data_IF_538877899596
#
_entry.id   IF_538877899596
#
_cell.length_a   1.000
_cell.length_b   1.000
_cell.length_c   1.000
_cell.angle_alpha   90.00
_cell.angle_beta   90.00
_cell.angle_gamma   90.00
#
_symmetry.space_group_name_H-M   'P 1'
#
loop_
_entity.id
_entity.type
_entity.pdbx_description
1 polymer ?
#
# COMPACT_ATOMS: atom_id res chain seq x y z
N UNK A 1 -20.87 -65.40 -35.12
CA UNK A 1 -21.55 -64.34 -35.19
C UNK A 1 -20.82 -62.99 -34.25
N UNK A 2 -20.50 -61.66 -35.36
CA UNK A 2 -20.10 -60.57 -34.20
C UNK A 2 -21.07 -59.93 -34.02
N UNK A 3 -21.10 -58.55 -33.28
CA UNK A 3 -20.49 -57.94 -33.17
C UNK A 3 -20.36 -57.74 -31.57
N UNK A 4 -19.17 -57.12 -30.52
CA UNK A 4 -18.64 -55.71 -31.03
C UNK A 4 -19.30 -54.70 -30.51
N UNK A 5 -19.69 -54.31 -29.41
CA UNK A 5 -19.88 -52.80 -29.09
C UNK A 5 -18.60 -52.17 -27.92
N UNK A 6 -17.97 -50.93 -28.61
CA UNK A 6 -16.96 -50.23 -27.36
C UNK A 6 -17.31 -49.22 -26.54
N UNK A 7 -17.63 -49.91 -25.49
CA UNK A 7 -18.06 -48.18 -24.46
C UNK A 7 -16.90 -47.24 -23.93
N UNK A 8 -16.47 -46.52 -25.05
CA UNK A 8 -15.93 -45.06 -24.84
C UNK A 8 -15.18 -45.00 -23.31
N UNK A 9 -14.15 -43.93 -23.90
CA UNK A 9 -13.13 -43.66 -22.35
C UNK A 9 -13.51 -42.43 -22.49
N UNK A 10 -14.25 -41.86 -21.96
CA UNK A 10 -13.74 -40.33 -21.94
C UNK A 10 -13.88 -39.46 -19.81
N UNK A 11 -12.82 -39.96 -19.43
CA UNK A 11 -12.78 -38.57 -18.37
C UNK A 11 -12.59 -37.73 -18.72
N UNK A 12 -13.92 -36.61 -18.18
CA UNK A 12 -13.88 -35.43 -18.44
C UNK A 12 -12.98 -34.51 -17.42
N UNK A 13 -11.71 -34.85 -18.36
CA UNK A 13 -10.80 -34.16 -17.37
C UNK A 13 -10.94 -32.30 -17.29
N UNK A 14 -10.92 -32.03 -16.42
CA UNK A 14 -11.20 -30.47 -15.90
C UNK A 14 -10.00 -30.05 -15.57
N UNK A 15 -8.69 -29.62 -16.28
CA UNK A 15 -7.73 -28.81 -15.66
C UNK A 15 -7.47 -27.38 -16.79
N UNK A 16 -8.50 -26.75 -17.13
CA UNK A 16 -8.11 -25.67 -18.06
C UNK A 16 -8.63 -24.28 -17.24
N UNK A 17 -9.30 -24.31 -16.14
CA UNK A 17 -10.07 -23.28 -15.94
C UNK A 17 -8.74 -22.82 -14.68
N UNK A 18 -8.79 -23.62 -13.81
CA UNK A 18 -7.59 -23.52 -12.68
C UNK A 18 -5.68 -22.68 -13.18
N UNK A 19 -5.12 -23.10 -14.03
CA UNK A 19 -4.25 -22.40 -15.12
C UNK A 19 -4.48 -21.52 -16.06
N UNK A 20 -5.89 -21.30 -16.36
CA UNK A 20 -5.87 -19.90 -16.70
C UNK A 20 -6.18 -18.82 -15.74
N UNK A 21 -6.83 -18.76 -14.59
CA UNK A 21 -7.53 -18.13 -13.50
C UNK A 21 -5.41 -17.44 -12.91
N UNK A 22 -4.68 -18.59 -12.37
CA UNK A 22 -3.30 -18.36 -12.18
C UNK A 22 -2.42 -17.42 -13.19
N UNK A 23 -2.67 -17.73 -14.01
CA UNK A 23 -1.98 -16.96 -15.37
C UNK A 23 -2.53 -15.74 -15.49
N UNK A 24 -3.28 -15.44 -15.35
CA UNK A 24 -4.51 -13.83 -15.52
C UNK A 24 -4.20 -13.41 -14.25
N UNK A 25 -3.96 -13.77 -13.12
CA UNK A 25 -3.35 -12.93 -11.28
C UNK A 25 -2.14 -12.97 -11.77
N UNK A 26 -1.60 -13.42 -11.99
CA UNK A 26 -0.20 -13.50 -12.00
C UNK A 26 0.42 -12.36 -13.58
N UNK A 27 0.21 -12.07 -14.30
CA UNK A 27 0.22 -11.15 -15.21
C UNK A 27 -0.49 -9.32 -14.63
N UNK A 28 -1.74 -9.49 -13.88
CA UNK A 28 -2.16 -8.49 -13.54
C UNK A 28 -0.92 -8.10 -12.37
N UNK A 29 -0.69 -8.88 -11.56
CA UNK A 29 0.29 -8.56 -10.74
C UNK A 29 1.84 -8.18 -11.47
N UNK A 30 1.88 -8.45 -12.28
CA UNK A 30 3.42 -8.36 -12.87
C UNK A 30 3.37 -7.01 -13.54
N UNK A 31 1.70 -6.50 -13.91
CA UNK A 31 1.57 -5.00 -14.65
C UNK A 31 2.12 -4.29 -13.70
N UNK A 32 1.16 -4.39 -12.66
CA UNK A 32 1.17 -3.65 -11.08
C UNK A 32 2.56 -3.17 -10.88
N UNK A 33 3.19 -3.90 -10.17
CA UNK A 33 4.58 -4.52 -9.88
C UNK A 33 5.62 -3.41 -11.16
N UNK A 34 5.56 -3.64 -12.39
CA UNK A 34 5.96 -2.84 -13.38
C UNK A 34 6.21 -1.34 -13.19
N UNK A 35 4.66 -1.07 -12.79
CA UNK A 35 3.84 0.36 -12.75
C UNK A 35 4.65 0.83 -11.89
N UNK A 36 4.34 -0.10 -10.15
CA UNK A 36 5.06 0.65 -9.25
C UNK A 36 6.76 1.29 -9.44
N UNK A 37 7.03 0.29 -9.92
CA UNK A 37 8.85 -0.01 -10.32
C UNK A 37 8.99 1.54 -10.95
N UNK A 38 8.29 1.74 -12.11
CA UNK A 38 8.47 2.96 -12.79
C UNK A 38 7.82 4.33 -12.57
N UNK A 39 6.72 3.92 -11.70
CA UNK A 39 6.60 5.24 -11.10
C UNK A 39 7.36 5.83 -9.58
N UNK A 40 8.18 5.24 -9.15
CA UNK A 40 8.91 5.16 -8.49
C UNK A 40 10.67 5.63 -9.19
N UNK A 41 10.75 5.18 -10.09
CA UNK A 41 12.13 5.53 -10.44
C UNK A 41 12.32 7.08 -11.42
N UNK A 42 11.13 7.03 -11.96
CA UNK A 42 10.64 7.88 -13.49
C UNK A 42 9.97 9.06 -12.93
N UNK A 43 9.22 8.69 -11.87
CA UNK A 43 8.27 9.82 -11.94
C UNK A 43 6.53 9.90 -12.36
N UNK A 44 6.17 10.45 -12.37
CA UNK A 44 4.76 10.57 -13.22
C UNK A 44 4.95 11.33 -14.63
N UNK A 45 5.83 12.22 -14.91
CA UNK A 45 5.71 12.65 -15.72
C UNK A 45 6.12 11.77 -17.71
N UNK A 46 6.81 10.18 -17.07
CA UNK A 46 7.13 9.40 -18.11
C UNK A 46 6.41 8.19 -17.85
N UNK A 47 5.50 8.53 -16.86
CA UNK A 47 4.32 7.18 -16.67
C UNK A 47 3.44 6.88 -17.49
N UNK A 48 3.20 5.97 -18.02
CA UNK A 48 2.44 5.74 -19.38
C UNK A 48 2.23 4.40 -20.06
N UNK A 49 0.90 3.99 -20.16
CA UNK A 49 1.04 2.75 -20.72
C UNK A 49 2.06 2.05 -21.35
N UNK A 50 2.45 2.66 -22.63
CA UNK A 50 3.37 2.45 -23.69
C UNK A 50 4.54 1.95 -22.87
N UNK A 51 5.05 2.23 -21.75
CA UNK A 51 6.08 2.37 -20.61
C UNK A 51 6.19 1.30 -19.94
N UNK A 52 5.02 1.16 -19.05
CA UNK A 52 4.27 -0.07 -18.61
C UNK A 52 4.50 -1.15 -19.10
N UNK A 53 3.95 -1.34 -20.08
CA UNK A 53 3.55 -2.30 -20.86
C UNK A 53 5.18 -3.31 -21.11
N UNK A 54 6.00 -2.06 -21.43
CA UNK A 54 7.19 -2.65 -21.60
C UNK A 54 8.18 -2.94 -20.55
N UNK A 55 7.82 -2.45 -19.14
CA UNK A 55 8.70 -2.39 -18.15
C UNK A 55 7.82 -3.99 -17.62
N UNK A 56 6.92 -4.49 -17.87
CA UNK A 56 5.97 -5.36 -17.54
C UNK A 56 6.52 -7.01 -19.07
N UNK A 57 6.69 -6.55 -20.02
CA UNK A 57 7.12 -7.37 -20.60
C UNK A 57 5.58 -8.23 -21.54
N UNK A 58 4.54 -7.26 -21.79
CA UNK A 58 3.07 -7.34 -22.07
C UNK A 58 2.71 -6.74 -23.48
N UNK A 59 1.49 -7.32 -23.77
CA UNK A 59 0.80 -6.20 -24.77
C UNK A 59 -0.04 -5.31 -23.79
N UNK A 60 0.08 -3.93 -24.08
CA UNK A 60 -0.82 -3.05 -23.69
C UNK A 60 -2.04 -2.89 -24.06
N UNK A 61 -2.81 -3.67 -24.57
CA UNK A 61 -4.28 -4.52 -24.54
C UNK A 61 -4.46 -5.14 -22.93
N UNK A 62 -3.23 -5.79 -22.60
CA UNK A 62 -3.56 -6.44 -21.19
C UNK A 62 -4.17 -5.44 -19.92
N UNK A 63 -3.16 -4.47 -20.14
CA UNK A 63 -3.50 -2.74 -19.31
C UNK A 63 -5.02 -2.52 -19.47
N UNK A 64 -5.10 -1.91 -20.79
CA UNK A 64 -6.63 -1.42 -20.51
C UNK A 64 -7.89 -2.98 -20.31
N UNK A 65 -7.61 -3.85 -21.31
CA UNK A 65 -8.23 -5.07 -20.07
C UNK A 65 -8.38 -5.78 -18.57
N UNK A 66 -7.26 -5.39 -18.15
CA UNK A 66 -7.37 -5.62 -16.50
C UNK A 66 -7.53 -4.43 -15.76
N UNK A 67 -6.99 -3.13 -16.30
CA UNK A 67 -7.12 -1.56 -15.30
C UNK A 67 -7.89 -0.64 -16.37
N UNK A 68 -8.64 -1.25 -17.60
CA UNK A 68 -9.57 0.00 -17.99
C UNK A 68 -8.91 1.34 -18.53
N UNK A 69 -7.29 1.21 -18.96
CA UNK A 69 -6.44 1.98 -19.35
C UNK A 69 -5.60 2.93 -17.84
N UNK A 70 -5.05 3.75 -18.70
CA UNK A 70 -4.04 4.40 -17.66
C UNK A 70 -4.70 5.13 -15.81
N UNK A 71 -5.66 5.01 -16.11
CA UNK A 71 -6.72 6.32 -14.40
C UNK A 71 -6.53 5.02 -13.98
N UNK A 72 -7.75 3.80 -14.61
CA UNK A 72 -7.58 2.54 -13.30
C UNK A 72 -6.37 1.88 -13.21
N UNK A 73 -5.15 2.12 -13.64
CA UNK A 73 -3.84 1.57 -13.41
C UNK A 73 -3.05 2.31 -11.82
N UNK A 74 -3.76 3.43 -12.06
CA UNK A 74 -3.21 4.36 -11.71
C UNK A 74 -3.68 4.33 -10.07
N UNK A 75 -5.15 4.35 -10.00
CA UNK A 75 -5.92 4.10 -8.54
C UNK A 75 -5.97 2.88 -8.39
N UNK A 76 -5.59 1.34 -9.05
CA UNK A 76 -4.93 0.21 -8.75
C UNK A 76 -3.51 0.21 -7.60
N UNK A 77 -2.69 1.11 -8.73
CA UNK A 77 -1.38 1.44 -7.66
C UNK A 77 -1.73 1.79 -6.18
N UNK A 78 -2.50 3.05 -6.52
CA UNK A 78 -2.82 3.88 -5.28
C UNK A 78 -3.54 2.90 -3.85
N UNK A 79 -4.51 1.93 -4.53
CA UNK A 79 -5.21 1.19 -3.55
C UNK A 79 -3.94 -0.18 -3.25
N UNK A 80 -2.93 -0.63 -3.90
CA UNK A 80 -2.05 -1.37 -3.51
C UNK A 80 -1.03 -0.87 -2.21
N UNK A 81 -0.70 0.40 -2.69
CA UNK A 81 0.41 1.03 -1.51
C UNK A 81 -0.24 2.00 -0.55
N UNK A 82 -1.98 2.16 -0.33
CA UNK A 82 -2.79 1.74 0.58
C UNK A 82 -2.71 0.41 2.03
N UNK A 83 -2.89 -0.77 0.57
CA UNK A 83 -2.97 -1.93 1.57
C UNK A 83 -1.39 -2.58 1.86
N UNK A 84 0.03 -1.83 0.98
CA UNK A 84 1.06 -1.90 1.62
C UNK A 84 1.52 -2.38 2.94
N UNK A 85 0.30 -1.57 3.80
CA UNK A 85 0.57 -1.25 5.12
C UNK A 85 0.32 -2.89 6.10
N UNK A 86 -1.09 -3.19 5.32
CA UNK A 86 -1.80 -4.57 6.17
C UNK A 86 -0.47 -5.70 5.67
N UNK A 87 0.16 -6.00 4.32
CA UNK A 87 1.76 -7.25 4.39
C UNK A 87 2.17 -7.10 5.34
N UNK A 88 2.73 -5.80 6.05
CA UNK A 88 3.47 -5.55 6.78
C UNK A 88 2.69 -5.80 8.17
N UNK A 89 1.95 -5.58 8.76
CA UNK A 89 0.81 -5.50 10.07
C UNK A 89 0.17 -7.09 10.14
N UNK A 90 0.65 -7.71 11.20
CA UNK A 90 0.21 -9.10 10.92
C UNK A 90 -1.49 -8.72 11.07
N UNK A 91 -2.44 -9.78 10.68
CA UNK A 91 -4.19 -10.00 10.73
C UNK A 91 -4.06 -10.19 12.63
N UNK A 92 -3.38 -11.04 12.93
CA UNK A 92 -3.46 -11.14 14.69
C UNK A 92 -3.25 -10.01 15.36
N UNK A 93 -3.26 -8.60 14.89
CA UNK A 93 -3.17 -8.10 15.78
C UNK A 93 -4.69 -7.18 16.59
N UNK A 94 -5.72 -8.45 16.32
CA UNK A 94 -6.71 -8.76 17.35
C UNK A 94 -6.60 -9.49 18.28
N UNK A 95 -5.46 -10.00 18.78
CA UNK A 95 -4.98 -11.10 19.80
C UNK A 95 -4.78 -10.37 21.05
N UNK A 96 -6.01 -10.17 21.95
CA UNK A 96 -6.55 -10.17 23.24
C UNK A 96 -5.71 -9.20 23.52
N UNK A 97 -5.12 -7.62 23.80
CA UNK A 97 -4.14 -6.93 24.61
C UNK A 97 -4.82 -5.67 24.53
N UNK A 98 -4.62 -5.09 22.84
CA UNK A 98 -5.47 -3.79 22.78
C UNK A 98 -6.69 -3.09 23.24
N UNK A 99 -6.56 -2.63 24.32
CA UNK A 99 -7.45 -2.00 25.45
C UNK A 99 -8.24 -0.67 24.91
N UNK A 100 -7.59 0.34 24.29
CA UNK A 100 -8.08 1.35 24.14
C UNK A 100 -7.37 2.02 22.28
N UNK A 101 -8.07 3.04 21.94
CA UNK A 101 -7.76 3.52 20.34
C UNK A 101 -6.66 4.07 20.31
N UNK A 102 -6.12 4.73 21.49
CA UNK A 102 -4.64 4.69 21.64
C UNK A 102 -3.61 3.87 21.77
N UNK A 103 -3.88 2.90 22.24
CA UNK A 103 -2.86 1.95 22.34
C UNK A 103 -2.85 0.59 20.82
N UNK A 104 -4.24 1.04 19.69
CA UNK A 104 -4.35 0.51 18.45
C UNK A 104 -3.43 1.71 17.95
N UNK A 105 -3.86 3.13 18.14
CA UNK A 105 -3.32 4.39 17.02
C UNK A 105 -1.72 4.43 17.56
N UNK A 106 -1.04 4.11 18.81
CA UNK A 106 0.57 3.86 18.84
C UNK A 106 1.25 2.71 18.16
N UNK A 107 0.65 1.85 17.91
CA UNK A 107 1.06 0.79 17.33
C UNK A 107 0.85 0.98 15.96
N UNK A 108 -0.23 1.55 15.27
CA UNK A 108 -0.48 1.50 13.48
C UNK A 108 0.61 2.58 13.59
N UNK A 109 0.81 3.23 14.02
CA UNK A 109 1.61 4.42 13.91
C UNK A 109 3.39 4.41 14.11
N UNK A 110 3.32 3.41 14.69
CA UNK A 110 4.86 2.82 14.68
C UNK A 110 5.04 2.17 13.76
N UNK A 111 4.00 1.07 13.05
CA UNK A 111 4.39 0.08 12.47
C UNK A 111 4.48 0.85 11.05
N UNK A 112 3.45 1.95 10.83
CA UNK A 112 4.11 2.73 9.42
C UNK A 112 4.62 3.57 9.41
N UNK A 113 5.68 4.01 10.77
CA UNK A 113 7.04 4.98 10.77
C UNK A 113 8.11 3.67 10.22
N UNK A 114 8.30 2.35 10.81
CA UNK A 114 9.05 1.37 10.74
C UNK A 114 8.90 0.82 9.35
N UNK A 115 7.95 0.67 8.89
CA UNK A 115 7.73 0.37 7.65
C UNK A 115 8.07 1.17 6.18
N UNK A 116 7.94 2.50 6.58
CA UNK A 116 7.92 3.26 5.61
C UNK A 116 9.61 3.82 5.25
N UNK A 117 10.15 3.59 6.55
CA UNK A 117 11.43 3.69 6.83
C UNK A 117 12.37 2.56 5.78
N UNK A 118 11.67 1.31 6.08
CA UNK A 118 12.70 0.00 5.26
C UNK A 118 12.06 -0.26 3.66
N UNK A 119 11.20 1.24 3.40
CA UNK A 119 10.83 0.64 2.27
C UNK A 119 11.56 2.21 0.73
N UNK A 120 12.55 2.20 0.41
CA UNK A 120 13.03 3.16 -0.76
C UNK A 120 12.13 3.23 -1.74
N UNK A 121 11.18 2.28 -2.19
CA UNK A 121 10.19 2.77 -3.30
C UNK A 121 8.86 3.97 -3.22
N UNK A 122 8.65 3.24 -1.79
CA UNK A 122 7.25 3.70 -1.42
C UNK A 122 7.25 4.90 -0.97
N UNK A 123 9.15 5.56 -0.29
CA UNK A 123 9.19 6.86 -0.04
C UNK A 123 9.51 7.39 -0.91
N UNK A 124 10.24 7.04 -2.38
CA UNK A 124 9.97 7.88 -3.38
C UNK A 124 8.89 8.36 -4.04
N UNK A 125 7.59 7.32 -4.21
CA UNK A 125 6.37 7.22 -4.69
C UNK A 125 5.55 8.29 -3.46
N UNK A 126 5.77 9.05 -2.14
CA UNK A 126 5.04 9.83 -1.24
C UNK A 126 5.92 10.98 -1.61
N UNK A 127 7.00 11.11 -2.30
CA UNK A 127 7.46 12.30 -2.69
C UNK A 127 6.93 13.18 -3.78
N UNK A 128 6.95 12.13 -5.17
CA UNK A 128 6.08 12.06 -5.67
C UNK A 128 5.04 12.85 -6.07
N UNK A 129 4.13 12.14 -4.78
CA UNK A 129 2.54 12.74 -4.71
C UNK A 129 2.75 14.26 -4.37
N UNK A 130 3.43 14.51 -3.61
CA UNK A 130 3.57 16.09 -3.06
C UNK A 130 4.36 17.13 -4.00
N UNK A 131 5.28 16.61 -5.33
CA UNK A 131 6.28 17.44 -5.47
C UNK A 131 5.13 17.71 -7.00
N UNK A 132 4.21 16.76 -7.76
CA UNK A 132 3.43 16.93 -8.52
C UNK A 132 2.03 17.08 -8.63
N UNK A 133 1.14 18.02 -9.85
CA UNK A 133 -0.44 18.45 -9.26
C UNK A 133 -0.78 17.94 -10.88
N UNK A 134 -0.68 16.65 -11.07
CA UNK A 134 -1.38 16.01 -12.06
C UNK A 134 -2.82 15.65 -11.68
N UNK A 135 -3.36 15.11 -12.91
CA UNK A 135 -4.75 14.43 -12.22
C UNK A 135 -4.34 12.69 -11.92
N UNK A 136 -3.61 12.29 -12.33
CA UNK A 136 -2.72 11.24 -11.81
C UNK A 136 -2.66 11.02 -10.75
N UNK A 137 -1.58 12.00 -10.18
CA UNK A 137 -1.05 12.11 -9.15
C UNK A 137 -1.88 12.21 -8.08
N UNK A 138 -3.26 12.85 -8.15
CA UNK A 138 -4.57 13.08 -7.12
C UNK A 138 -5.53 11.63 -7.40
N UNK A 139 -5.34 10.81 -8.31
CA UNK A 139 -6.38 9.88 -8.32
C UNK A 139 -5.84 8.53 -7.45
N UNK A 140 -4.20 8.42 -7.54
CA UNK A 140 -3.44 7.89 -6.88
C UNK A 140 -3.43 7.91 -5.19
N UNK A 141 -3.24 9.78 -5.05
CA UNK A 141 -3.23 9.94 -3.44
C UNK A 141 -4.75 9.51 -3.25
N UNK A 142 -5.67 10.03 -3.46
CA UNK A 142 -6.93 9.65 -3.20
C UNK A 142 -7.33 7.77 -2.95
N UNK A 143 -7.29 7.14 -3.84
CA UNK A 143 -6.99 5.64 -4.06
C UNK A 143 -6.37 4.82 -2.99
N UNK A 144 -4.78 5.28 -2.91
CA UNK A 144 -4.62 5.08 -1.13
C UNK A 144 -4.71 5.77 0.04
N UNK A 145 -5.05 6.83 0.06
CA UNK A 145 -5.92 7.82 1.08
C UNK A 145 -6.69 6.63 1.56
N UNK A 146 -7.98 6.26 0.49
CA UNK A 146 -9.51 5.50 0.86
C UNK A 146 -9.00 4.53 1.32
N UNK A 147 -7.87 3.80 -0.01
CA UNK A 147 -7.23 1.99 1.41
C UNK A 147 -6.70 2.01 2.37
N UNK A 148 -6.13 3.06 2.80
CA UNK A 148 -5.17 3.27 4.26
C UNK A 148 -6.80 3.62 5.54
N UNK A 149 -7.39 4.57 5.03
CA UNK A 149 -8.37 4.69 5.94
C UNK A 149 -9.54 3.21 6.12
N UNK A 150 -9.68 2.81 5.05
CA UNK A 150 -10.58 1.74 5.06
C UNK A 150 -10.20 0.19 5.93
N UNK A 151 -8.35 0.40 5.90
CA UNK A 151 -7.88 -0.42 6.33
C UNK A 151 -7.84 -0.05 8.32
N UNK A 152 -7.02 1.05 8.30
CA UNK A 152 -7.61 1.33 9.45
C UNK A 152 -8.99 0.94 10.47
N UNK A 153 -10.26 1.56 9.85
CA UNK A 153 -11.56 1.18 9.85
C UNK A 153 -11.44 -0.35 10.69
N UNK A 154 -10.99 -1.27 9.56
CA UNK A 154 -11.15 -3.03 9.61
C UNK A 154 -10.53 -3.12 11.05
N UNK A 155 -9.07 -2.60 11.10
CA UNK A 155 -8.26 -2.61 12.44
C UNK A 155 -8.70 -2.38 13.46
N UNK A 156 -8.85 -1.21 13.78
CA UNK A 156 -10.02 -0.83 14.77
C UNK A 156 -11.30 -1.13 15.07
N UNK A 157 -11.97 -1.98 14.44
CA UNK A 157 -13.08 -3.05 15.03
C UNK A 157 -14.59 -1.92 15.45
N UNK A 158 -15.04 -2.37 16.77
CA UNK A 158 -15.19 -1.94 17.90
C UNK A 158 -14.77 -0.41 18.77
N UNK A 159 -13.64 -0.40 18.47
CA UNK A 159 -12.24 0.80 19.28
C UNK A 159 -13.28 2.12 18.56
N UNK A 160 -13.24 2.98 19.79
CA UNK A 160 -13.61 3.85 19.41
C UNK A 160 -12.68 5.24 20.31
N UNK A 161 -12.80 6.08 19.46
CA UNK A 161 -11.81 7.67 19.19
C UNK A 161 -12.46 8.04 21.26
N UNK A 162 -11.14 9.06 21.92
CA UNK A 162 -12.02 9.41 23.02
C UNK A 162 -13.34 10.63 22.55
N UNK A 163 -13.86 10.82 23.36
CA UNK A 163 -15.15 11.93 23.06
C UNK A 163 -14.05 13.02 22.77
N UNK A 164 -14.81 14.41 21.55
CA UNK A 164 -14.14 15.41 21.66
C UNK A 164 -12.96 15.30 20.60
N UNK A 165 -12.21 14.01 19.89
CA UNK A 165 -11.52 13.99 19.38
C UNK A 165 -11.64 14.21 17.98
N UNK A 166 -11.12 14.74 17.11
CA UNK A 166 -11.56 14.66 15.80
C UNK A 166 -10.46 13.70 15.37
N UNK A 167 -10.76 12.08 15.49
CA UNK A 167 -9.62 11.14 15.18
C UNK A 167 -9.30 11.33 13.61
N UNK A 168 -9.87 11.41 12.63
CA UNK A 168 -9.45 11.49 11.16
C UNK A 168 -8.46 12.85 11.03
N UNK A 169 -8.26 14.05 11.99
CA UNK A 169 -7.98 15.26 11.05
C UNK A 169 -6.51 14.99 12.43
N UNK A 170 -6.50 14.31 13.69
CA UNK A 170 -5.74 13.63 14.17
C UNK A 170 -4.49 12.73 13.47
N UNK A 171 -5.35 11.87 12.89
CA UNK A 171 -4.80 10.66 12.25
C UNK A 171 -3.89 11.36 11.01
N UNK A 172 -4.67 11.65 10.14
CA UNK A 172 -3.63 12.74 9.16
C UNK A 172 -2.64 13.73 9.93
N UNK A 173 -3.00 13.94 10.33
CA UNK A 173 -1.73 15.00 10.71
C UNK A 173 -0.54 13.87 11.81
N UNK A 174 -0.71 13.25 12.02
CA UNK A 174 0.52 12.27 12.65
C UNK A 174 0.84 11.42 11.38
N UNK A 175 0.23 11.13 10.49
CA UNK A 175 0.75 10.31 9.54
C UNK A 175 1.82 11.22 8.11
N UNK A 176 0.76 12.37 8.35
CA UNK A 176 1.92 13.56 7.52
C UNK A 176 3.29 13.45 8.41
N UNK A 177 3.26 13.96 9.46
CA UNK A 177 4.78 14.22 10.19
C UNK A 177 5.42 12.72 10.25
N UNK A 178 4.93 11.77 10.04
CA UNK A 178 5.60 10.45 9.96
C UNK A 178 6.31 10.57 8.50
N UNK A 179 5.27 10.48 7.52
CA UNK A 179 6.32 10.99 6.15
C UNK A 179 6.90 12.18 6.10
N UNK A 180 6.61 12.99 6.45
CA UNK A 180 7.76 13.94 6.35
C UNK A 180 9.01 13.70 7.17
N UNK A 181 9.03 13.33 8.16
CA UNK A 181 10.33 13.35 8.81
C UNK A 181 10.92 12.00 8.70
N UNK A 182 10.65 10.95 7.84
CA UNK A 182 11.11 9.56 6.69
C UNK A 182 11.69 10.44 5.49
N UNK A 183 10.95 11.15 4.99
CA UNK A 183 11.21 11.66 3.69
C UNK A 183 12.47 12.72 3.65
N UNK A 184 12.52 13.64 5.14
CA UNK A 184 13.72 14.49 5.28
C UNK A 184 14.91 13.63 5.36
N UNK A 185 14.64 12.86 6.71
CA UNK A 185 15.84 11.96 7.48
C UNK A 185 16.46 11.32 5.84
N UNK A 186 15.71 11.04 4.96
CA UNK A 186 16.43 10.02 3.60
C UNK A 186 17.12 11.61 2.88
N UNK A 187 17.04 12.47 2.65
CA UNK A 187 17.56 13.64 1.99
C UNK A 187 18.76 14.11 3.05
N UNK A 188 18.43 14.26 4.50
CA UNK A 188 19.46 15.14 5.22
C UNK A 188 20.08 14.90 6.52
N UNK A 189 19.86 13.41 6.84
CA UNK A 189 20.14 12.94 8.30
C UNK A 189 18.83 13.89 8.90
N UNK A 190 18.01 14.49 8.95
CA UNK A 190 17.59 15.07 10.15
C UNK A 190 16.23 15.86 9.58
N UNK A 191 15.19 16.36 10.62
CA UNK A 191 14.31 17.26 10.55
C UNK A 191 13.94 17.88 11.44
N UNK A 192 14.20 19.12 11.22
CA UNK A 192 13.88 20.41 12.58
C UNK A 192 14.55 20.31 12.94
N UNK A 193 15.97 19.92 13.05
CA UNK A 193 16.91 19.92 13.96
C UNK A 193 16.89 18.44 14.92
N UNK A 194 16.48 17.77 14.87
CA UNK A 194 16.72 16.31 15.03
C UNK A 194 17.33 15.19 14.15
N UNK A 195 18.41 14.80 14.93
CA UNK A 195 19.08 14.17 13.90
C UNK A 195 18.82 12.99 13.84
N UNK A 196 18.41 12.25 12.63
CA UNK A 196 18.18 10.33 12.32
C UNK A 196 18.90 9.81 11.65
N UNK A 197 20.25 9.43 11.99
CA UNK A 197 21.24 8.74 11.60
C UNK A 197 21.13 7.15 11.53
N UNK A 198 21.39 6.72 13.29
CA UNK A 198 21.27 5.57 13.81
C UNK A 198 19.59 5.24 13.95
N UNK A 199 19.79 4.40 14.79
CA UNK A 199 18.86 3.12 15.57
C UNK A 199 18.71 3.97 16.53
N UNK A 200 19.43 4.52 17.24
CA UNK A 200 19.47 5.53 18.69
C UNK A 200 18.46 7.04 18.33
N UNK A 201 18.68 7.31 17.19
CA UNK A 201 18.15 8.66 17.09
C UNK A 201 16.63 8.40 16.61
N UNK A 202 16.72 7.83 15.88
CA UNK A 202 15.27 6.82 15.53
C UNK A 202 14.58 6.73 17.04
N UNK A 203 14.42 6.12 17.71
CA UNK A 203 14.09 5.69 19.14
C UNK A 203 13.88 7.29 19.98
N UNK A 204 14.50 8.32 19.36
CA UNK A 204 14.26 8.93 19.89
C UNK A 204 12.93 9.69 19.69
N UNK A 205 12.74 9.81 17.80
CA UNK A 205 11.76 10.17 17.26
C UNK A 205 10.48 9.13 17.35
N UNK A 206 10.83 7.99 17.76
CA UNK A 206 9.67 6.98 18.04
C UNK A 206 9.18 6.77 19.53
N UNK A 207 9.48 7.52 20.30
CA UNK A 207 9.48 8.06 21.73
C UNK A 207 8.84 9.08 21.84
N UNK A 208 8.69 9.94 20.68
CA UNK A 208 8.07 11.33 21.37
C UNK A 208 6.71 11.18 20.18
N UNK A 209 7.35 10.43 19.22
CA UNK A 209 5.68 9.96 18.30
C UNK A 209 4.98 9.11 19.43
N UNK A 210 5.02 8.17 19.80
CA UNK A 210 4.06 7.94 21.16
C UNK A 210 3.34 8.88 22.03
N UNK A 211 4.45 9.49 22.68
CA UNK A 211 3.80 10.63 23.33
C UNK A 211 3.30 11.49 22.68
N UNK A 212 3.14 11.89 21.78
CA UNK A 212 2.03 12.40 21.17
C UNK A 212 0.70 11.89 21.11
N UNK A 213 1.02 10.65 20.05
CA UNK A 213 -0.47 10.12 19.84
C UNK A 213 -0.92 9.65 21.14
N UNK A 214 -0.26 9.34 22.43
CA UNK A 214 -0.90 9.51 23.90
C UNK A 214 -1.41 10.49 24.56
N UNK A 215 -1.07 11.63 24.09
CA UNK A 215 -1.68 12.86 24.90
C UNK A 215 -2.68 12.93 24.05
N UNK A 216 -2.84 12.45 22.68
CA UNK A 216 -4.25 12.86 22.11
C UNK A 216 -5.16 11.82 22.51
N UNK A 217 -4.44 10.75 22.61
CA UNK A 217 -5.91 9.36 22.62
C UNK A 217 -6.04 8.77 24.22
N UNK A 218 -5.17 9.11 24.82
CA UNK A 218 -4.99 8.40 26.44
C UNK A 218 -4.05 7.29 25.90
#
# INVERSE_FOLDING_TARGET
>A
MAPANAAVKIPLEMPVVEKRVRNRAATEQAILDAAKRLLAEEGFQNFGINAVARGAGCDKQLIYRYYGGLNGLVEAIGTDLGNWVADRIPDDTGGMFLLTYGDLMERLSMLFLDALRADPLMRRIVAWEVSENSEQVRRLSEARSKALAGWIDRMRGSLVPPKGVDAQAVNAMIFAAIQHIVLAAAVSDQCAGLVLKNGKDWEKAATALKRIVRGVYG
#
